data_IF_061726367277
#
_entry.id   IF_061726367277
#
_cell.length_a   1.000
_cell.length_b   1.000
_cell.length_c   1.000
_cell.angle_alpha   90.00
_cell.angle_beta   90.00
_cell.angle_gamma   90.00
#
_symmetry.space_group_name_H-M   'P 1'
#
loop_
_entity.id
_entity.type
_entity.pdbx_description
1 polymer ?
#
# COMPACT_ATOMS: atom_id res chain seq x y z
N UNK A 1 2.99 14.03 -30.47
CA UNK A 1 4.04 13.42 -29.71
C UNK A 1 4.03 13.59 -28.43
N UNK A 2 3.83 12.51 -27.27
CA UNK A 2 3.46 13.01 -25.81
C UNK A 2 4.86 13.25 -24.98
N UNK A 3 4.53 14.34 -24.47
CA UNK A 3 5.77 14.68 -23.82
C UNK A 3 6.01 13.87 -22.50
N UNK A 4 7.62 13.35 -22.40
CA UNK A 4 7.97 12.73 -21.14
C UNK A 4 7.60 13.19 -19.79
N UNK A 5 6.35 12.13 -19.13
CA UNK A 5 6.40 12.74 -17.92
C UNK A 5 7.20 13.05 -16.77
N UNK A 6 6.44 14.37 -16.45
CA UNK A 6 7.52 15.30 -15.27
C UNK A 6 8.03 14.21 -14.05
N UNK A 7 9.30 14.09 -13.41
CA UNK A 7 9.39 13.25 -12.31
C UNK A 7 9.01 14.32 -11.36
N UNK A 8 8.70 13.80 -10.21
CA UNK A 8 7.99 14.78 -8.76
C UNK A 8 9.39 15.18 -8.44
N UNK A 9 9.34 16.42 -7.34
CA UNK A 9 10.71 16.45 -6.80
C UNK A 9 11.07 15.88 -5.73
N UNK A 10 12.48 15.42 -5.42
CA UNK A 10 12.44 14.65 -4.30
C UNK A 10 12.14 15.00 -2.69
N UNK A 11 12.23 16.46 -2.83
CA UNK A 11 11.02 17.22 -1.73
C UNK A 11 9.87 16.90 -1.44
N UNK A 12 8.97 16.68 -2.73
CA UNK A 12 7.85 16.69 -2.50
C UNK A 12 7.44 15.29 -2.16
N UNK A 13 8.31 14.11 -2.90
CA UNK A 13 8.39 13.27 -2.17
C UNK A 13 8.52 13.06 -1.05
N UNK A 14 9.38 13.77 -0.23
CA UNK A 14 9.84 13.38 1.59
C UNK A 14 8.66 14.35 1.87
N UNK A 15 8.30 15.35 1.74
CA UNK A 15 6.69 16.24 2.32
C UNK A 15 5.74 15.19 2.11
N UNK A 16 5.07 14.59 1.28
CA UNK A 16 4.34 13.34 0.93
C UNK A 16 4.93 12.71 2.58
N UNK A 17 5.94 11.66 2.19
CA UNK A 17 6.11 10.92 3.38
C UNK A 17 5.90 11.31 4.76
N UNK A 18 6.32 12.62 4.85
CA UNK A 18 6.32 13.33 6.36
C UNK A 18 4.64 14.03 6.61
N UNK A 19 3.92 13.49 5.82
CA UNK A 19 2.41 13.85 6.56
C UNK A 19 1.79 13.12 6.67
N UNK A 20 2.72 11.72 6.40
CA UNK A 20 1.90 10.47 7.41
C UNK A 20 1.49 10.59 8.37
N UNK A 21 0.51 10.52 8.96
CA UNK A 21 0.84 10.43 10.77
C UNK A 21 0.53 8.92 11.14
N UNK A 22 2.09 8.36 11.21
CA UNK A 22 1.99 7.04 11.49
C UNK A 22 1.79 6.38 13.13
N UNK A 23 1.04 7.29 13.74
CA UNK A 23 0.81 6.95 15.08
C UNK A 23 -1.17 5.79 14.26
N UNK A 24 -1.43 6.69 13.28
CA UNK A 24 -3.13 6.48 13.22
C UNK A 24 -3.04 4.61 12.11
N UNK A 25 -3.49 3.79 12.32
CA UNK A 25 -3.23 2.85 10.88
C UNK A 25 -3.52 2.86 9.87
N UNK A 26 -4.15 4.28 8.83
CA UNK A 26 -4.06 4.44 7.28
C UNK A 26 -2.77 5.23 7.96
N UNK A 27 -2.00 5.81 8.33
CA UNK A 27 -0.78 6.57 7.94
C UNK A 27 0.34 5.66 8.28
N UNK A 28 0.10 4.37 8.72
CA UNK A 28 1.07 3.45 8.80
C UNK A 28 1.03 2.88 7.75
N UNK A 29 -0.33 2.86 6.63
CA UNK A 29 -0.48 2.07 5.84
C UNK A 29 0.21 2.62 4.25
N UNK A 30 -0.31 4.19 4.21
CA UNK A 30 -0.09 5.32 3.40
C UNK A 30 1.39 5.82 3.33
N UNK A 31 2.51 5.32 4.57
CA UNK A 31 3.68 5.99 4.25
C UNK A 31 4.50 4.63 4.00
N UNK A 32 4.15 3.01 4.08
CA UNK A 32 4.60 2.32 3.63
C UNK A 32 4.44 1.96 2.15
N UNK A 33 2.68 2.14 1.45
CA UNK A 33 2.69 2.35 -0.07
C UNK A 33 3.80 3.73 -0.68
N UNK A 34 3.48 4.81 0.02
CA UNK A 34 4.42 5.81 -0.41
C UNK A 34 5.72 5.67 -0.46
N UNK A 35 6.47 4.62 -0.20
CA UNK A 35 8.09 4.34 0.18
C UNK A 35 8.31 3.37 -1.08
N UNK A 36 6.98 2.49 -1.11
CA UNK A 36 6.97 1.36 -2.32
C UNK A 36 7.22 2.10 -3.63
N UNK A 37 6.47 2.83 -3.82
CA UNK A 37 6.53 4.20 -4.88
C UNK A 37 7.63 4.51 -4.79
N UNK A 38 8.45 5.18 -4.10
CA UNK A 38 9.17 6.52 -4.39
C UNK A 38 10.89 5.72 -3.83
N UNK A 39 10.55 4.65 -3.54
CA UNK A 39 12.05 3.87 -3.74
C UNK A 39 12.35 2.90 -4.46
N UNK A 40 11.31 1.54 -4.74
CA UNK A 40 11.15 0.33 -5.67
C UNK A 40 10.78 1.08 -6.83
N UNK A 41 10.09 2.29 -6.76
CA UNK A 41 9.74 2.70 -8.32
C UNK A 41 8.07 1.81 -8.69
N UNK A 42 8.17 0.88 -7.31
CA UNK A 42 6.63 0.10 -8.15
C UNK A 42 5.25 1.04 -8.71
N UNK A 43 4.37 0.19 -9.50
CA UNK A 43 2.85 0.93 -9.64
C UNK A 43 1.98 0.76 -8.67
N UNK A 44 1.43 1.44 -9.21
CA UNK A 44 -0.12 1.57 -8.07
C UNK A 44 -1.08 0.10 -8.50
N UNK A 45 -0.94 -0.66 -9.26
CA UNK A 45 -1.32 -2.08 -9.72
C UNK A 45 -0.27 -2.89 -8.50
N UNK A 46 0.66 -3.01 -8.70
CA UNK A 46 1.96 -3.60 -8.49
C UNK A 46 1.65 -3.69 -6.86
N UNK A 47 1.76 -2.37 -6.53
CA UNK A 47 1.62 -2.52 -4.86
C UNK A 47 -0.13 -3.18 -3.90
N UNK A 48 -0.78 -3.38 -5.01
CA UNK A 48 -2.26 -2.95 -4.82
C UNK A 48 -2.58 -4.95 -5.25
N UNK A 49 -1.39 -5.70 -5.61
CA UNK A 49 -2.01 -7.05 -5.54
C UNK A 49 -0.55 -7.63 -5.02
N UNK A 50 0.09 -6.98 -4.25
CA UNK A 50 1.40 -7.61 -3.59
C UNK A 50 0.83 -8.25 -2.43
N UNK A 51 1.04 -9.59 -1.61
CA UNK A 51 0.45 -10.66 -1.10
C UNK A 51 2.11 -11.00 -0.02
N UNK A 52 1.65 -10.92 0.97
CA UNK A 52 2.63 -11.61 2.10
C UNK A 52 3.23 -12.38 1.90
N UNK A 53 2.87 -13.39 1.04
CA UNK A 53 3.81 -14.25 -0.19
C UNK A 53 5.08 -13.89 -0.50
N UNK A 54 4.73 -12.60 -1.11
CA UNK A 54 5.95 -12.11 -2.19
C UNK A 54 6.87 -11.12 -1.53
N UNK A 55 7.02 -11.74 0.14
CA UNK A 55 8.05 -10.90 0.71
C UNK A 55 8.51 -12.10 1.69
N UNK A 56 9.59 -12.33 1.34
CA UNK A 56 10.90 -12.89 1.98
C UNK A 56 11.76 -12.17 2.52
N UNK A 57 11.57 -12.26 4.17
CA UNK A 57 12.25 -11.23 5.33
C UNK A 57 13.56 -12.19 5.28
N UNK A 58 14.00 -13.18 5.39
CA UNK A 58 14.99 -13.70 4.97
C UNK A 58 16.30 -14.08 4.21
N UNK A 59 15.70 -13.26 3.01
CA UNK A 59 16.67 -13.31 1.88
C UNK A 59 16.66 -11.66 1.83
N UNK A 60 15.85 -10.69 2.25
CA UNK A 60 15.27 -9.60 2.20
C UNK A 60 15.09 -9.27 0.56
N UNK A 61 14.17 -9.97 0.07
CA UNK A 61 13.57 -9.92 -1.69
C UNK A 61 12.34 -9.44 -1.61
N UNK A 62 11.99 -8.93 -2.24
CA UNK A 62 10.31 -8.66 -2.84
C UNK A 62 10.22 -9.01 -3.85
N UNK A 63 9.14 -10.28 -4.46
CA UNK A 63 8.76 -10.57 -5.77
C UNK A 63 7.37 -9.59 -6.48
N UNK A 64 7.60 -8.98 -7.30
CA UNK A 64 6.98 -8.16 -8.18
C UNK A 64 6.34 -8.77 -9.33
N UNK A 65 5.18 -8.66 -9.12
CA UNK A 65 3.98 -9.38 -10.06
C UNK A 65 3.88 -8.41 -11.28
N UNK A 66 4.20 -8.23 -12.62
CA UNK A 66 4.12 -7.43 -13.73
C UNK A 66 3.11 -7.76 -14.61
N UNK A 67 3.07 -7.26 -15.98
CA UNK A 67 2.09 -7.15 -16.23
C UNK A 67 2.63 -8.43 -17.65
N UNK A 68 1.90 -9.58 -17.53
CA UNK A 68 1.86 -10.50 -18.57
C UNK A 68 2.52 -11.57 -17.62
N UNK A 69 2.43 -11.25 -16.10
CA UNK A 69 2.99 -12.71 -15.06
C UNK A 69 4.34 -12.96 -15.32
N UNK A 70 5.31 -11.46 -15.26
CA UNK A 70 6.50 -11.66 -15.32
C UNK A 70 6.65 -11.51 -13.68
N UNK A 71 7.53 -12.58 -13.28
CA UNK A 71 7.96 -11.92 -12.26
C UNK A 71 9.44 -10.93 -11.92
N UNK A 72 9.98 -10.47 -11.31
CA UNK A 72 10.83 -10.05 -10.92
C UNK A 72 11.41 -9.81 -9.34
N UNK A 73 11.88 -10.21 -8.80
CA UNK A 73 12.74 -10.29 -7.70
C UNK A 73 13.18 -8.72 -7.33
N UNK A 74 12.99 -8.02 -6.58
CA UNK A 74 13.83 -6.59 -6.36
C UNK A 74 14.14 -6.86 -4.48
N UNK A 75 15.30 -5.97 -4.49
CA UNK A 75 15.78 -6.10 -2.82
C UNK A 75 14.69 -5.44 -2.18
N UNK A 76 14.40 -5.68 -0.89
CA UNK A 76 13.57 -5.38 0.24
C UNK A 76 14.43 -3.87 1.03
N UNK A 77 14.62 -3.07 0.66
CA UNK A 77 15.43 -1.76 1.74
C UNK A 77 15.10 -1.64 2.90
N UNK A 78 15.93 -1.84 3.91
CA UNK A 78 15.63 -1.90 5.38
C UNK A 78 14.50 -0.67 5.60
N UNK A 79 14.33 0.65 5.15
CA UNK A 79 13.31 1.20 5.23
C UNK A 79 12.05 1.31 4.73
N UNK A 80 11.88 -0.03 3.98
CA UNK A 80 10.78 0.09 3.30
C UNK A 80 10.11 -1.19 4.49
N UNK A 81 11.20 -2.24 4.28
CA UNK A 81 11.03 -3.72 5.01
C UNK A 81 10.16 -2.94 6.56
N UNK A 82 10.82 -2.17 7.52
CA UNK A 82 10.76 -1.79 8.59
C UNK A 82 9.12 -1.10 8.38
N UNK A 83 9.10 -0.17 7.10
CA UNK A 83 7.36 0.41 7.24
C UNK A 83 6.50 -0.56 6.81
N UNK A 84 6.45 -1.51 6.50
CA UNK A 84 5.83 -2.88 5.85
C UNK A 84 6.17 -3.68 7.22
N UNK A 85 6.75 -4.13 7.94
CA UNK A 85 6.39 -4.66 8.88
C UNK A 85 5.41 -3.68 10.05
N UNK A 86 5.78 -2.37 10.22
CA UNK A 86 5.07 -1.63 11.46
C UNK A 86 3.80 -1.66 11.05
N UNK A 87 3.51 -1.53 9.96
CA UNK A 87 2.23 -1.28 9.59
C UNK A 87 1.51 -3.03 9.56
N UNK A 88 2.31 -3.68 9.41
CA UNK A 88 1.47 -5.68 9.54
C UNK A 88 0.94 -5.64 11.02
N UNK A 89 2.35 -5.41 11.96
CA UNK A 89 2.04 -5.17 13.42
C UNK A 89 1.32 -4.41 13.79
N UNK A 90 1.09 -2.99 13.88
CA UNK A 90 0.42 -1.94 14.12
C UNK A 90 -0.49 -1.08 13.41
N UNK A 91 -0.40 -1.80 12.03
CA UNK A 91 -2.17 -1.06 11.28
C UNK A 91 -2.76 -2.00 10.77
N UNK A 92 -2.21 -2.82 10.37
CA UNK A 92 -3.36 -3.88 9.46
C UNK A 92 -4.52 -4.59 10.09
N UNK A 93 -5.84 -4.27 9.77
CA UNK A 93 -6.62 -5.05 10.60
C UNK A 93 -6.53 -6.74 10.08
N UNK A 94 -7.17 -7.36 11.30
CA UNK A 94 -7.15 -8.95 11.44
C UNK A 94 -8.06 -8.86 10.19
N UNK A 95 -7.61 -10.04 9.26
CA UNK A 95 -8.07 -10.39 7.41
C UNK A 95 -7.74 -11.44 6.83
N UNK A 96 -8.46 -12.72 6.31
CA UNK A 96 -8.37 -13.58 5.78
C UNK A 96 -7.28 -12.78 4.39
N UNK A 97 -7.22 -12.26 4.26
CA UNK A 97 -6.65 -11.79 2.95
C UNK A 97 -5.44 -11.89 2.69
N UNK A 98 -4.68 -12.24 1.73
CA UNK A 98 -3.07 -12.60 1.99
C UNK A 98 -2.51 -11.17 1.34
N UNK A 99 -3.09 -9.53 1.28
CA UNK A 99 -2.80 -8.94 0.55
C UNK A 99 -2.23 -8.36 1.20
N UNK A 100 -1.20 -7.63 1.25
CA UNK A 100 0.10 -6.59 2.23
C UNK A 100 -1.49 -5.35 2.82
N UNK A 101 -1.52 -5.00 1.97
CA UNK A 101 -2.48 -3.61 2.03
C UNK A 101 -3.66 -3.80 2.11
N UNK A 102 -4.60 -3.47 3.33
CA UNK A 102 -6.04 -3.33 3.32
C UNK A 102 -7.28 -2.25 2.73
N UNK A 103 -7.85 -2.18 2.60
CA UNK A 103 -8.73 -1.04 2.14
C UNK A 103 -9.23 -0.61 3.64
N UNK A 104 -9.40 0.38 4.17
CA UNK A 104 -9.60 0.91 5.52
C UNK A 104 -11.12 1.39 5.45
N UNK A 105 -11.60 1.70 4.67
CA UNK A 105 -12.95 2.05 4.40
C UNK A 105 -14.03 0.90 4.13
N UNK A 106 -15.41 0.86 5.02
CA UNK A 106 -16.19 -0.14 4.77
C UNK A 106 -16.73 0.43 3.17
N UNK A 107 -17.94 -0.77 2.73
CA UNK A 107 -18.58 -0.08 1.88
C UNK A 107 -19.80 0.74 2.51
N UNK A 108 -19.44 1.74 1.95
CA UNK A 108 -20.67 2.29 2.73
C UNK A 108 -21.51 2.56 1.57
N UNK A 109 -22.54 2.62 1.99
CA UNK A 109 -23.81 1.70 1.19
C UNK A 109 -25.02 2.61 1.26
N UNK A 110 -25.80 3.16 0.51
CA UNK A 110 -27.57 3.97 1.06
C UNK A 110 -28.01 2.54 0.98
N UNK A 111 -29.69 3.33 1.84
CA UNK A 111 -30.17 2.20 2.10
C UNK A 111 -30.88 1.64 0.98
N UNK A 112 -30.84 0.23 1.29
CA UNK A 112 -31.62 -0.69 0.29
C UNK A 112 -33.21 0.01 0.38
N UNK A 113 -34.06 -0.02 1.21
CA UNK A 113 -35.35 -0.36 1.43
C UNK A 113 -36.04 1.00 2.08
N UNK A 114 -37.24 1.52 1.77
CA UNK A 114 -37.75 2.23 2.30
C UNK A 114 -38.26 2.38 3.92
N UNK A 115 -37.52 1.22 4.23
CA UNK A 115 -38.60 0.67 5.46
C UNK A 115 -37.19 1.29 6.46
N UNK A 116 -35.61 1.10 5.86
CA UNK A 116 -34.94 1.62 6.72
C UNK A 116 -34.58 2.96 7.04
N UNK A 117 -35.65 3.34 6.71
CA UNK A 117 -36.01 5.44 6.44
C UNK A 117 -36.56 6.03 8.31
N UNK A 118 -37.43 4.94 8.30
CA UNK A 118 -38.64 5.20 9.22
C UNK A 118 -38.46 4.36 10.53
N UNK A 119 -38.08 4.81 11.78
CA UNK A 119 -38.32 4.22 12.93
C UNK A 119 -39.40 4.88 13.63
N UNK A 120 -40.53 4.03 14.01
CA UNK A 120 -41.59 4.79 14.41
C UNK A 120 -41.14 4.74 16.38
#
# INVERSE_FOLDING_TARGET
MASIPKAISPEHARRALASCDRRRPIGRRDYAILLLLARLGLRGGEVASLTLDDIDWETGTLNIHGKGGQESPLPLLAPVGEAIADYLKNGRADSESRNVFLRINAPIRGFKTEKAVWNE
#
